data_IF_835266642425
#
_entry.id   IF_835266642425
#
_cell.length_a   1.000
_cell.length_b   1.000
_cell.length_c   1.000
_cell.angle_alpha   90.00
_cell.angle_beta   90.00
_cell.angle_gamma   90.00
#
_symmetry.space_group_name_H-M   'P 1'
#
loop_
_entity.id
_entity.type
_entity.pdbx_description
1 polymer ?
#
# COMPACT_ATOMS: atom_id res chain seq x y z
N UNK A 1 12.01 -9.94 -6.48
CA UNK A 1 12.18 -8.21 -6.78
C UNK A 1 10.85 -7.32 -6.80
N UNK A 2 10.54 -6.93 -5.87
CA UNK A 2 9.18 -6.66 -5.74
C UNK A 2 9.12 -5.42 -6.47
N UNK A 3 8.14 -4.68 -6.89
CA UNK A 3 7.76 -3.35 -7.54
C UNK A 3 6.57 -2.49 -7.28
N UNK A 4 6.47 -2.01 -6.38
CA UNK A 4 5.87 -1.04 -6.21
C UNK A 4 5.30 0.10 -7.50
N UNK A 5 3.90 -0.32 -7.80
CA UNK A 5 3.65 1.07 -8.56
C UNK A 5 2.61 1.67 -8.46
N UNK A 6 3.18 2.96 -8.37
CA UNK A 6 2.10 4.47 -8.39
C UNK A 6 1.18 4.89 -9.21
N UNK A 7 0.30 4.59 -8.77
CA UNK A 7 -1.06 5.19 -10.10
C UNK A 7 -1.29 6.71 -8.98
N UNK A 8 -1.23 7.91 -9.85
CA UNK A 8 -1.76 9.11 -9.24
C UNK A 8 -2.40 9.89 -10.39
N UNK A 9 -3.62 10.24 -10.30
CA UNK A 9 -4.72 11.21 -10.90
C UNK A 9 -6.32 11.89 -10.17
N UNK A 10 -5.75 13.07 -10.15
CA UNK A 10 -7.16 13.48 -11.33
C UNK A 10 -6.13 15.15 -12.27
N UNK A 11 -7.00 15.33 -13.59
CA UNK A 11 -7.88 15.33 -14.42
C UNK A 11 -7.24 15.85 -16.22
N UNK A 12 -7.51 15.23 -17.17
CA UNK A 12 -6.73 15.32 -18.65
C UNK A 12 -5.53 15.22 -18.67
N UNK A 13 -5.76 14.19 -19.30
CA UNK A 13 -4.89 13.39 -20.49
C UNK A 13 -3.43 14.12 -20.35
N UNK A 14 -2.34 13.58 -19.65
CA UNK A 14 -1.21 13.02 -19.63
C UNK A 14 -0.40 12.02 -18.31
N UNK A 15 -0.26 11.14 -19.22
CA UNK A 15 0.48 9.76 -18.36
C UNK A 15 1.37 10.23 -17.33
N UNK A 16 1.93 11.44 -16.44
CA UNK A 16 3.11 11.13 -15.81
C UNK A 16 3.16 9.69 -14.70
N UNK A 17 4.22 8.95 -15.49
CA UNK A 17 4.65 7.69 -14.88
C UNK A 17 6.03 8.00 -14.05
N UNK A 18 6.02 7.99 -12.93
CA UNK A 18 7.04 8.43 -11.43
C UNK A 18 8.19 6.65 -11.44
N UNK A 19 8.85 7.03 -11.99
CA UNK A 19 9.73 5.58 -11.17
C UNK A 19 10.79 5.45 -10.35
N UNK A 20 10.93 4.86 -9.35
CA UNK A 20 11.74 4.88 -8.08
C UNK A 20 12.33 3.95 -8.44
N UNK A 21 13.87 3.81 -8.78
CA UNK A 21 15.08 2.54 -9.39
C UNK A 21 15.61 2.25 -7.80
N UNK A 22 15.16 0.95 -7.69
CA UNK A 22 16.09 0.65 -6.58
C UNK A 22 15.36 -0.32 -5.01
N UNK A 23 15.65 -0.72 -4.44
CA UNK A 23 14.77 -1.14 -3.28
C UNK A 23 14.02 -0.22 -2.27
N UNK A 24 12.92 -0.83 -1.91
CA UNK A 24 12.02 0.01 -1.44
C UNK A 24 12.27 -0.62 0.19
N UNK A 25 12.37 0.51 1.37
CA UNK A 25 11.23 1.44 1.17
C UNK A 25 12.86 2.51 0.86
N UNK A 26 13.77 2.41 1.13
CA UNK A 26 14.97 3.31 0.32
C UNK A 26 14.42 4.25 -0.35
N UNK A 27 14.16 3.74 -1.66
CA UNK A 27 14.03 5.13 -2.73
C UNK A 27 12.75 5.62 -2.69
N UNK A 28 11.87 5.26 -1.77
CA UNK A 28 10.19 6.32 -1.59
C UNK A 28 10.49 7.35 -1.50
N UNK A 29 11.80 7.96 -0.80
CA UNK A 29 12.48 9.28 -0.40
C UNK A 29 12.06 10.13 -2.16
N UNK A 30 12.18 9.58 -3.39
CA UNK A 30 12.48 9.96 -4.73
C UNK A 30 11.12 10.82 -4.74
N UNK A 31 9.77 10.27 -4.13
CA UNK A 31 8.36 10.83 -4.52
C UNK A 31 8.18 12.23 -3.40
N UNK A 32 8.05 13.68 -3.90
CA UNK A 32 7.72 14.15 -3.24
C UNK A 32 7.06 14.68 -2.22
N UNK A 33 7.53 15.13 -1.02
CA UNK A 33 7.04 14.80 0.18
C UNK A 33 5.46 15.44 0.42
N UNK A 34 5.20 16.08 -0.51
CA UNK A 34 3.81 17.09 -0.73
C UNK A 34 2.94 16.18 -1.67
N UNK A 35 3.03 14.93 -2.26
CA UNK A 35 2.55 14.34 -2.94
C UNK A 35 1.52 13.37 -2.45
N UNK A 36 0.24 13.14 -2.40
CA UNK A 36 -0.98 12.80 -1.53
C UNK A 36 -1.50 11.80 -2.83
N UNK A 37 -2.16 10.22 -2.17
CA UNK A 37 -2.08 9.12 -2.93
C UNK A 37 -3.97 9.04 -2.82
N UNK A 38 -4.78 8.42 -4.00
CA UNK A 38 -6.05 7.89 -4.17
C UNK A 38 -6.18 7.17 -3.58
N UNK A 39 -4.86 6.07 -4.50
CA UNK A 39 -5.08 4.35 -4.14
C UNK A 39 -3.52 4.17 -4.41
N UNK A 40 -3.26 3.01 -3.68
CA UNK A 40 -1.91 2.94 -3.15
C UNK A 40 -2.17 1.50 -3.12
N UNK A 41 -1.33 0.29 -3.51
CA UNK A 41 -1.12 -0.90 -3.94
C UNK A 41 0.27 -1.42 -3.70
N UNK A 42 0.19 -2.05 -2.65
CA UNK A 42 1.19 -2.56 -1.79
C UNK A 42 1.10 -3.96 -1.86
N UNK A 43 2.23 -4.20 -2.89
CA UNK A 43 2.61 -5.93 -3.20
C UNK A 43 4.11 -6.06 -3.18
N UNK A 44 4.31 -6.28 -2.17
CA UNK A 44 6.05 -6.49 -1.13
C UNK A 44 6.29 -7.74 -0.63
N UNK A 45 5.50 -9.05 -0.33
CA UNK A 45 5.26 -9.81 0.02
C UNK A 45 5.72 -9.98 2.10
N UNK A 46 6.88 -9.25 1.98
CA UNK A 46 7.41 -9.61 2.97
C UNK A 46 6.89 -8.54 4.62
N UNK A 47 7.00 -8.93 5.33
CA UNK A 47 6.60 -8.24 6.72
C UNK A 47 7.30 -6.76 6.38
N UNK A 48 8.69 -6.60 6.64
CA UNK A 48 9.54 -5.25 6.43
C UNK A 48 8.95 -4.64 5.81
N UNK A 49 9.02 -4.62 4.06
CA UNK A 49 8.61 -3.74 3.56
C UNK A 49 6.82 -3.33 3.44
N UNK A 50 6.33 -4.36 3.75
CA UNK A 50 4.63 -3.82 4.29
C UNK A 50 4.48 -2.78 4.98
N UNK A 51 5.21 -3.30 6.50
CA UNK A 51 5.34 -2.06 7.29
C UNK A 51 5.45 -0.79 7.04
N UNK A 52 6.74 -0.67 6.18
CA UNK A 52 7.77 0.56 5.68
C UNK A 52 6.11 0.98 4.67
N UNK A 53 6.11 0.65 3.91
CA UNK A 53 4.78 0.72 2.92
C UNK A 53 3.52 1.46 3.62
N UNK A 54 2.93 1.11 4.68
CA UNK A 54 2.19 1.34 5.22
C UNK A 54 1.87 2.64 6.52
N UNK A 55 3.63 3.12 6.80
CA UNK A 55 3.96 3.69 7.50
C UNK A 55 4.43 4.84 6.25
N UNK A 56 4.53 4.50 5.17
CA UNK A 56 5.06 6.05 3.97
C UNK A 56 3.90 6.29 3.35
N UNK A 57 3.09 5.55 3.14
CA UNK A 57 1.69 5.97 2.38
C UNK A 57 0.49 6.06 3.28
N UNK A 58 -0.11 5.62 4.93
CA UNK A 58 -1.04 5.72 5.36
C UNK A 58 -1.36 7.07 5.35
N UNK A 59 -0.22 8.02 5.87
CA UNK A 59 -0.03 9.26 6.33
C UNK A 59 -0.64 10.53 5.06
N UNK A 60 -0.18 9.97 4.18
CA UNK A 60 0.06 10.68 2.40
C UNK A 60 -1.33 10.03 2.07
N UNK A 61 -2.39 8.65 1.95
CA UNK A 61 -3.43 8.38 1.61
C UNK A 61 -4.38 9.94 1.79
N UNK A 62 -5.17 10.05 0.52
CA UNK A 62 -6.05 11.31 0.80
C UNK A 62 -7.36 10.67 1.69
N UNK A 63 -8.31 11.17 2.46
CA UNK A 63 -9.42 10.84 3.18
C UNK A 63 -10.84 10.11 1.85
N UNK A 64 -10.88 8.87 2.16
CA UNK A 64 -11.66 8.09 1.81
C UNK A 64 -10.50 7.20 0.42
N UNK A 65 -9.42 7.46 0.43
CA UNK A 65 -8.61 6.59 -0.40
C UNK A 65 -8.53 5.31 0.06
N UNK A 66 -7.85 4.21 -1.09
CA UNK A 66 -7.38 2.78 -0.53
C UNK A 66 -6.23 2.24 -0.66
N UNK A 67 -6.28 1.93 0.04
CA UNK A 67 -4.74 0.82 0.61
C UNK A 67 -5.13 -0.71 0.20
N UNK A 68 -4.79 -1.05 -0.98
CA UNK A 68 -4.68 -2.39 -1.22
C UNK A 68 -3.65 -3.27 -1.03
N UNK A 69 -3.68 -4.60 -0.14
CA UNK A 69 -2.20 -5.34 0.01
C UNK A 69 -2.72 -6.47 -0.37
N UNK A 70 -1.98 -6.83 -1.25
CA UNK A 70 -1.08 -8.13 -1.46
C UNK A 70 -0.78 -8.68 -0.96
N UNK A 71 -1.32 -10.48 -1.03
CA UNK A 71 -1.05 -11.71 -0.06
C UNK A 71 -1.09 -11.45 1.34
N UNK A 72 -2.47 -10.89 2.26
CA UNK A 72 -2.43 -10.68 3.13
C UNK A 72 -3.48 -11.84 3.76
N UNK A 73 -3.99 -12.15 3.09
CA UNK A 73 -4.46 -13.46 3.54
C UNK A 73 -4.13 -15.41 2.29
N UNK A 74 -3.11 -15.37 2.15
CA UNK A 74 -2.48 -15.83 1.38
C UNK A 74 -2.25 -17.55 1.57
N UNK A 75 -3.03 -18.21 2.50
CA UNK A 75 -3.31 -19.31 2.79
C UNK A 75 -1.94 -19.85 4.19
N UNK A 76 -0.98 -18.81 4.29
CA UNK A 76 -0.23 -19.03 5.35
C UNK A 76 1.24 -18.83 4.38
N UNK A 77 1.11 -18.44 3.37
CA UNK A 77 2.52 -18.60 2.49
C UNK A 77 3.21 -17.36 2.69
N UNK A 78 2.28 -16.44 2.89
CA UNK A 78 3.01 -14.65 3.63
C UNK A 78 2.36 -14.19 4.88
N UNK A 79 2.51 -14.92 6.15
CA UNK A 79 1.82 -14.73 7.58
C UNK A 79 2.68 -13.10 7.96
N UNK A 80 4.06 -12.61 7.38
CA UNK A 80 4.44 -11.72 7.88
C UNK A 80 3.12 -10.27 7.23
N UNK A 81 2.88 -10.74 6.07
CA UNK A 81 1.68 -9.37 5.61
C UNK A 81 0.74 -9.43 6.65
N UNK A 82 -0.35 -10.00 6.98
CA UNK A 82 -1.07 -10.03 7.74
C UNK A 82 -1.08 -9.73 8.82
N UNK A 83 0.48 -10.35 9.51
CA UNK A 83 1.14 -9.72 11.04
C UNK A 83 1.00 -7.79 10.56
N UNK A 84 2.08 -7.62 9.58
CA UNK A 84 2.88 -6.19 9.55
C UNK A 84 1.13 -5.04 9.62
N UNK A 85 0.42 -5.58 8.31
CA UNK A 85 -1.48 -5.04 8.68
C UNK A 85 -1.92 -4.99 9.59
N UNK A 86 -1.83 -6.11 10.67
CA UNK A 86 -2.51 -6.11 11.89
C UNK A 86 -2.27 -5.19 13.03
N UNK A 87 -0.72 -5.02 12.71
CA UNK A 87 -0.29 -4.35 14.10
C UNK A 87 -0.17 -3.19 13.61
N UNK A 88 -0.57 -2.55 12.12
CA UNK A 88 -0.64 -1.19 11.79
C UNK A 88 -2.09 -0.22 11.89
N UNK A 89 -2.75 -1.60 11.80
CA UNK A 89 -4.40 -1.11 12.00
C UNK A 89 -4.80 -1.35 13.61
N UNK A 90 -3.85 -1.57 14.86
CA UNK A 90 -4.80 -1.96 15.74
C UNK A 90 -5.27 -1.04 16.46
N UNK A 91 -4.52 0.31 16.18
CA UNK A 91 -4.92 1.73 17.06
C UNK A 91 -5.72 2.71 16.00
N UNK A 92 -6.36 2.06 14.79
CA UNK A 92 -6.41 2.86 13.85
C UNK A 92 -8.25 2.23 13.12
N UNK A 93 -9.12 3.15 12.96
CA UNK A 93 -10.70 2.89 13.19
C UNK A 93 -10.52 2.35 11.55
N UNK A 94 -9.87 2.24 10.92
CA UNK A 94 -9.54 0.94 9.44
C UNK A 94 -9.99 -0.41 9.82
N UNK A 95 -10.89 -0.40 8.97
CA UNK A 95 -10.46 -2.55 9.16
C UNK A 95 -10.58 -2.90 7.79
N UNK A 96 -9.94 -4.14 7.84
CA UNK A 96 -9.87 -4.85 6.45
C UNK A 96 -10.57 -5.87 5.50
N UNK A 97 -11.11 -5.45 4.92
CA UNK A 97 -11.64 -6.18 3.63
C UNK A 97 -11.11 -7.29 2.96
N UNK A 98 -11.90 -8.41 3.05
CA UNK A 98 -10.89 -9.68 2.15
C UNK A 98 -11.67 -9.84 1.05
N UNK A 99 -10.31 -9.59 -0.04
CA UNK A 99 -10.70 -9.46 -1.94
C UNK A 99 -11.07 -10.93 -2.29
N UNK A 100 -12.26 -11.38 -2.29
CA UNK A 100 -12.11 -13.54 -2.47
C UNK A 100 -11.46 -13.27 -4.34
N UNK A 101 -10.05 -13.04 -4.14
CA UNK A 101 -8.92 -13.41 -5.41
C UNK A 101 -8.32 -14.51 -5.00
N UNK A 102 -7.22 -15.11 -6.21
CA UNK A 102 -6.72 -16.27 -5.65
C UNK A 102 -5.42 -15.66 -4.55
N UNK A 103 -4.81 -14.69 -4.36
CA UNK A 103 -3.70 -14.26 -3.62
C UNK A 103 -4.00 -14.06 -2.27
N UNK A 104 -5.29 -13.92 -1.80
CA UNK A 104 -5.77 -13.64 -0.57
C UNK A 104 -5.68 -11.89 -0.78
N UNK A 105 -6.02 -11.27 -1.32
CA UNK A 105 -5.86 -9.48 -1.30
C UNK A 105 -6.74 -8.81 0.11
N UNK A 106 -6.31 -8.08 0.50
CA UNK A 106 -6.98 -7.29 1.82
C UNK A 106 -6.80 -5.95 1.31
N UNK A 107 -8.37 -5.11 1.61
CA UNK A 107 -8.18 -3.54 0.94
C UNK A 107 -9.16 -2.92 2.14
N UNK A 108 -8.44 -1.48 2.82
CA UNK A 108 -8.98 -1.06 3.37
C UNK A 108 -9.09 0.61 2.91
N UNK A 109 -10.25 1.03 3.00
CA UNK A 109 -10.46 2.81 2.87
C UNK A 109 -10.02 3.11 4.06
N UNK A 110 -9.24 4.73 3.90
CA UNK A 110 -8.64 5.40 4.93
C UNK A 110 -9.95 6.28 5.41
N UNK A 111 -10.93 6.72 6.07
CA UNK A 111 -12.00 7.23 6.56
C UNK A 111 -11.59 9.05 6.75
N UNK A 112 -10.67 9.27 7.79
CA UNK A 112 -10.38 10.55 7.43
C UNK A 112 -8.50 11.03 7.11
#
# INVERSE_FOLDING_TARGET
MTTLRLVIRPSKQTLFTFYCKGRFPETATAVPSDETFAFVHLDCDLELPIAAGLEFFYPRLAPGGMMVIHDYESGGHWPGVRKAVNEFLKDKPESIIIVPDKSGTGVFRKIL
#
